data_IF_236923317848
#
_entry.id   IF_236923317848
#
_cell.length_a   1.000
_cell.length_b   1.000
_cell.length_c   1.000
_cell.angle_alpha   90.00
_cell.angle_beta   90.00
_cell.angle_gamma   90.00
#
_symmetry.space_group_name_H-M   'P 1'
#
loop_
_entity.id
_entity.type
_entity.pdbx_description
1 polymer ?
#
# COMPACT_ATOMS: atom_id res chain seq x y z
N UNK A 1 -13.18 -1.45 20.59
CA UNK A 1 -12.90 -2.63 19.74
C UNK A 1 -13.17 -2.29 18.14
N UNK A 2 -12.03 -2.69 18.15
CA UNK A 2 -11.54 -2.41 16.07
C UNK A 2 -12.44 -3.71 15.87
N UNK A 3 -13.45 -3.39 14.37
CA UNK A 3 -14.28 -4.63 14.27
C UNK A 3 -13.07 -5.54 13.22
N UNK A 4 -12.58 -6.57 14.05
CA UNK A 4 -11.94 -7.73 13.36
C UNK A 4 -13.42 -8.41 12.75
N UNK A 5 -13.00 -7.99 11.34
CA UNK A 5 -14.13 -8.80 10.79
C UNK A 5 -13.71 -10.46 10.66
N UNK A 6 -14.99 -11.14 11.10
CA UNK A 6 -14.62 -12.51 10.85
C UNK A 6 -14.64 -13.18 9.30
N UNK A 7 -14.19 -12.37 8.59
CA UNK A 7 -14.02 -12.57 6.76
C UNK A 7 -13.17 -11.81 6.45
N UNK A 8 -12.33 -11.75 5.89
CA UNK A 8 -11.17 -11.07 4.63
C UNK A 8 -12.36 -10.28 4.30
N UNK A 9 -12.46 -9.14 3.20
CA UNK A 9 -13.27 -8.41 2.31
C UNK A 9 -12.66 -7.23 1.94
N UNK A 10 -11.45 -6.84 2.23
CA UNK A 10 -10.49 -5.67 1.74
C UNK A 10 -10.44 -5.31 0.27
N UNK A 11 -10.70 -6.58 -0.20
CA UNK A 11 -10.78 -6.78 -2.10
C UNK A 11 -11.80 -6.07 -2.18
N UNK A 12 -12.92 -6.76 -1.91
CA UNK A 12 -14.47 -6.29 -2.26
C UNK A 12 -14.59 -4.78 -2.03
N UNK A 13 -13.73 -4.27 -1.09
CA UNK A 13 -13.90 -3.19 -0.72
C UNK A 13 -13.19 -1.99 -1.42
N UNK A 14 -11.84 -2.53 -1.41
CA UNK A 14 -11.22 -2.10 -2.77
C UNK A 14 -12.23 -2.30 -4.13
N UNK A 15 -12.82 -2.60 -4.75
CA UNK A 15 -14.12 -2.63 -5.66
C UNK A 15 -15.00 -1.86 -5.51
N UNK A 16 -15.66 -1.64 -4.42
CA UNK A 16 -16.61 -0.67 -3.94
C UNK A 16 -16.17 0.39 -4.18
N UNK A 17 -15.14 0.69 -3.28
CA UNK A 17 -14.14 2.26 -3.94
C UNK A 17 -14.28 2.83 -5.21
N UNK A 18 -13.45 1.52 -6.20
CA UNK A 18 -13.29 1.82 -7.36
C UNK A 18 -14.52 2.15 -7.86
N UNK A 19 -15.70 1.68 -8.40
CA UNK A 19 -16.97 1.99 -8.32
C UNK A 19 -17.28 3.23 -8.29
N UNK A 20 -17.25 3.41 -6.79
CA UNK A 20 -17.90 4.92 -6.37
C UNK A 20 -17.00 6.16 -6.97
N UNK A 21 -15.99 5.99 -7.39
CA UNK A 21 -15.22 7.24 -8.59
C UNK A 21 -15.70 6.63 -9.46
N UNK A 22 -16.36 6.17 -10.17
CA UNK A 22 -16.64 5.80 -11.42
C UNK A 22 -15.99 4.94 -12.59
N UNK A 23 -15.15 4.00 -11.69
CA UNK A 23 -14.18 2.96 -12.24
C UNK A 23 -15.08 1.74 -12.69
N UNK A 24 -14.70 1.03 -13.77
CA UNK A 24 -15.38 0.04 -14.28
C UNK A 24 -14.63 -1.03 -14.38
N UNK A 25 -15.30 -2.10 -12.93
CA UNK A 25 -15.19 -3.39 -12.65
C UNK A 25 -15.88 -4.24 -12.40
N UNK A 26 -15.65 -5.35 -13.26
CA UNK A 26 -16.59 -6.62 -12.83
C UNK A 26 -16.63 -7.62 -11.40
N UNK A 27 -15.26 -7.54 -10.94
CA UNK A 27 -14.78 -9.16 -10.22
C UNK A 27 -14.28 -7.38 -9.59
N UNK A 28 -13.44 -8.39 -7.71
CA UNK A 28 -12.80 -7.85 -6.81
C UNK A 28 -11.54 -7.35 -6.95
N UNK A 29 -10.76 -8.76 -8.34
CA UNK A 29 -9.49 -8.41 -8.58
C UNK A 29 -9.06 -7.39 -9.82
N UNK A 30 -10.06 -7.20 -10.71
CA UNK A 30 -10.39 -5.82 -11.26
C UNK A 30 -10.27 -4.70 -10.74
N UNK A 31 -11.47 -4.61 -9.82
CA UNK A 31 -11.43 -3.18 -8.82
C UNK A 31 -10.27 -2.95 -8.30
N UNK A 32 -9.47 -3.94 -7.59
CA UNK A 32 -8.22 -3.72 -6.81
C UNK A 32 -7.56 -3.11 -7.68
N UNK A 33 -6.97 -3.39 -8.89
CA UNK A 33 -6.14 -2.94 -9.98
C UNK A 33 -6.39 -1.76 -10.92
N UNK A 34 -7.98 -1.75 -10.87
CA UNK A 34 -8.38 0.13 -11.55
C UNK A 34 -8.36 0.62 -10.79
N UNK A 35 -8.68 0.22 -9.28
CA UNK A 35 -8.40 1.49 -8.04
C UNK A 35 -6.55 1.89 -7.79
N UNK A 36 -5.87 1.04 -7.86
CA UNK A 36 -4.31 1.04 -7.30
C UNK A 36 -4.05 2.10 -8.53
N UNK A 37 -4.38 1.98 -9.69
CA UNK A 37 -3.94 2.39 -10.97
C UNK A 37 -4.07 4.10 -11.12
N UNK A 38 -5.60 4.12 -10.64
CA UNK A 38 -6.48 5.05 -10.52
C UNK A 38 -5.59 6.47 -9.38
N UNK A 39 -4.89 5.86 -8.30
CA UNK A 39 -4.26 6.53 -7.54
C UNK A 39 -2.39 6.99 -7.70
N UNK A 40 -2.06 5.86 -8.51
CA UNK A 40 -0.81 6.22 -9.44
C UNK A 40 -1.19 7.12 -10.81
N UNK A 41 -2.12 7.10 -11.01
CA UNK A 41 -2.43 8.28 -12.26
C UNK A 41 -2.45 9.80 -11.69
N UNK A 42 -3.17 9.75 -10.04
CA UNK A 42 -3.77 11.09 -9.33
C UNK A 42 -2.11 11.19 -8.65
N UNK A 43 -1.06 10.41 -7.99
CA UNK A 43 -0.10 10.81 -7.80
C UNK A 43 0.57 11.28 -9.26
N UNK A 44 0.92 10.81 -10.25
CA UNK A 44 1.59 11.26 -11.19
C UNK A 44 1.10 12.61 -11.97
N UNK A 45 -0.18 12.79 -11.82
CA UNK A 45 -0.97 14.25 -12.25
C UNK A 45 -0.68 15.33 -11.51
N UNK A 46 -0.38 14.99 -10.09
CA UNK A 46 -0.32 16.20 -8.63
C UNK A 46 1.17 15.96 -8.93
N UNK A 47 2.18 15.47 -9.55
CA UNK A 47 3.56 15.68 -9.51
C UNK A 47 4.42 15.05 -8.07
N UNK A 48 3.50 14.41 -7.08
CA UNK A 48 3.77 13.75 -6.19
C UNK A 48 4.56 12.43 -6.19
N UNK A 49 5.82 12.66 -5.70
CA UNK A 49 7.21 11.45 -5.85
C UNK A 49 6.11 10.12 -5.56
N UNK A 50 6.68 8.97 -6.28
CA UNK A 50 6.59 7.83 -6.55
C UNK A 50 7.03 6.68 -5.98
N UNK A 51 8.39 7.27 -5.38
CA UNK A 51 9.22 6.13 -4.66
C UNK A 51 10.36 6.94 -3.62
N UNK A 52 11.02 6.58 -2.90
CA UNK A 52 11.96 6.86 -1.86
C UNK A 52 13.02 7.35 -2.50
N UNK A 53 13.19 6.47 -3.28
CA UNK A 53 14.35 7.21 -4.55
C UNK A 53 14.55 8.83 -5.20
N UNK A 54 13.47 8.91 -5.40
CA UNK A 54 13.13 10.35 -5.72
C UNK A 54 13.25 11.33 -4.97
N UNK A 55 12.82 11.02 -3.59
CA UNK A 55 13.42 11.66 -1.92
C UNK A 55 15.06 11.78 -2.01
N UNK A 56 16.12 11.92 -2.75
CA UNK A 56 17.36 11.85 -2.66
C UNK A 56 18.04 10.84 -1.82
N UNK A 57 17.26 10.03 -1.42
CA UNK A 57 17.66 9.02 -0.53
C UNK A 57 18.33 8.04 -1.18
N UNK A 58 19.85 7.48 -0.67
CA UNK A 58 20.55 6.53 -1.29
C UNK A 58 20.12 5.26 -1.09
N UNK A 59 20.11 4.10 -1.95
CA UNK A 59 19.47 3.03 -1.72
C UNK A 59 19.89 2.18 -0.87
N UNK A 60 21.19 1.72 -0.58
CA UNK A 60 22.31 1.32 0.79
C UNK A 60 21.51 1.88 2.05
N UNK A 61 21.72 3.09 2.09
CA UNK A 61 21.04 4.21 3.19
C UNK A 61 19.86 3.15 3.31
N UNK A 62 18.82 3.22 2.18
CA UNK A 62 17.29 2.52 2.76
C UNK A 62 17.23 1.08 2.77
N UNK A 63 17.80 0.58 2.11
CA UNK A 63 17.68 -1.18 2.58
C UNK A 63 18.51 -1.19 3.96
N UNK A 64 19.78 -0.80 4.20
CA UNK A 64 19.76 -0.78 5.61
C UNK A 64 19.43 -0.39 6.66
N UNK A 65 18.04 -0.05 6.33
CA UNK A 65 17.07 1.02 7.35
C UNK A 65 15.70 0.00 7.63
N UNK A 66 15.31 -0.60 6.41
CA UNK A 66 14.52 -1.48 5.77
C UNK A 66 13.51 -2.34 6.83
N UNK A 67 15.00 -3.09 7.66
CA UNK A 67 14.69 -4.29 8.87
C UNK A 67 13.92 -3.53 10.04
N UNK A 68 14.76 -2.20 10.35
CA UNK A 68 13.90 -1.37 11.55
C UNK A 68 12.83 -1.26 11.48
N UNK A 69 12.30 0.15 10.12
CA UNK A 69 11.41 0.47 9.59
C UNK A 69 9.93 -0.94 9.94
N UNK A 70 10.36 -1.70 9.54
CA UNK A 70 9.66 -3.07 9.03
C UNK A 70 9.10 -3.46 10.59
N UNK A 71 9.82 -3.50 11.83
CA UNK A 71 9.94 -3.58 13.42
C UNK A 71 8.88 -2.56 13.72
N UNK A 72 9.35 -1.26 13.08
CA UNK A 72 8.28 0.09 14.29
C UNK A 72 6.87 0.25 13.57
N UNK A 73 7.04 -0.16 12.23
CA UNK A 73 5.67 -0.51 11.61
C UNK A 73 4.67 -1.33 11.88
N UNK A 74 5.56 -2.61 12.29
CA UNK A 74 4.31 -3.73 13.13
C UNK A 74 3.66 -3.14 14.57
N UNK A 75 4.97 -2.55 15.19
CA UNK A 75 4.75 -2.30 16.16
C UNK A 75 3.54 -0.80 16.87
N UNK A 76 3.62 -0.11 15.60
CA UNK A 76 2.55 1.18 15.48
C UNK A 76 0.95 0.85 15.44
N UNK A 77 0.25 1.74 16.36
CA UNK A 77 -1.21 1.38 17.04
C UNK A 77 -2.00 1.61 16.13
N UNK A 78 -1.70 1.69 14.59
CA UNK A 78 -2.41 1.68 13.60
C UNK A 78 -2.50 0.21 12.93
N UNK A 79 -1.20 -0.55 13.10
CA UNK A 79 -1.48 -1.95 12.75
C UNK A 79 -2.40 -2.91 13.11
N UNK A 80 -2.89 -2.77 14.34
CA UNK A 80 -3.95 -3.59 14.89
C UNK A 80 -5.34 -3.45 14.02
N UNK A 81 -5.28 -2.52 13.19
CA UNK A 81 -6.38 -1.75 12.45
C UNK A 81 -5.92 -2.21 11.17
N UNK A 82 -5.53 -2.78 10.69
CA UNK A 82 -5.24 -3.27 9.15
C UNK A 82 -5.81 -4.76 8.80
N UNK A 83 -6.78 -4.66 7.98
CA UNK A 83 -6.99 -5.95 7.39
C UNK A 83 -6.78 -7.49 7.58
N UNK A 84 -5.01 -7.01 7.48
CA UNK A 84 -4.46 -8.39 7.58
C UNK A 84 -3.44 -7.86 8.23
N UNK A 85 -2.96 -8.66 9.33
CA UNK A 85 -2.20 -8.41 10.26
C UNK A 85 -0.69 -8.34 9.66
N UNK A 86 -0.17 -7.34 9.69
CA UNK A 86 1.04 -7.00 8.85
C UNK A 86 2.13 -7.78 9.41
N UNK A 87 2.47 -8.81 8.96
CA UNK A 87 3.74 -9.35 9.29
C UNK A 87 5.12 -8.79 8.77
N UNK A 88 6.16 -8.85 9.71
CA UNK A 88 7.23 -7.69 9.70
C UNK A 88 7.74 -8.29 8.43
N UNK A 89 7.93 -9.30 7.74
CA UNK A 89 8.54 -9.90 6.47
C UNK A 89 8.03 -9.16 5.39
N UNK A 90 6.53 -9.29 5.23
CA UNK A 90 5.57 -8.58 4.59
C UNK A 90 5.84 -7.02 4.27
N UNK A 91 5.76 -6.09 5.58
CA UNK A 91 6.12 -5.38 5.62
C UNK A 91 7.44 -4.51 5.08
N UNK A 92 8.83 -5.40 4.95
CA UNK A 92 9.85 -5.43 4.65
C UNK A 92 9.74 -5.39 3.04
N UNK A 93 8.73 -6.24 2.44
CA UNK A 93 8.72 -6.64 1.26
C UNK A 93 8.06 -5.00 0.20
N UNK A 94 7.07 -5.03 0.85
CA UNK A 94 6.13 -3.56 0.94
C UNK A 94 7.63 -2.07 0.84
N UNK A 95 7.92 -2.03 2.04
CA UNK A 95 9.14 -0.96 1.78
C UNK A 95 10.31 -0.75 1.24
N UNK A 96 10.63 -2.83 0.67
CA UNK A 96 11.78 -2.47 -0.84
C UNK A 96 11.40 -2.39 -1.95
N UNK A 97 9.83 -2.34 -2.02
CA UNK A 97 9.20 -2.21 -3.48
C UNK A 97 8.90 -0.55 -3.44
N UNK A 98 8.30 -0.01 -2.43
CA UNK A 98 8.12 1.50 -2.17
C UNK A 98 9.67 2.46 -2.28
N UNK A 99 10.77 1.58 -2.63
CA UNK A 99 12.12 2.71 -2.92
C UNK A 99 11.98 2.81 -4.51
N UNK A 100 11.29 1.94 -5.14
CA UNK A 100 11.48 2.49 -6.97
C UNK A 100 10.37 3.19 -7.40
N UNK A 101 10.18 4.08 -8.02
CA UNK A 101 9.11 4.67 -8.56
C UNK A 101 8.04 4.05 -9.45
N UNK A 102 6.75 4.00 -9.37
CA UNK A 102 6.27 3.77 -10.05
C UNK A 102 6.51 3.97 -11.73
N UNK A 103 6.57 2.71 -12.39
CA UNK A 103 6.48 3.20 -14.21
C UNK A 103 5.29 3.91 -14.75
#
# INVERSE_FOLDING_TARGET
MWPKYNFYKADQRYMELAQMIGLKCNTPAEGVEAFAKACEELMKATETITGFKQANIEESAWMSKVPEMALLAFEDQCSPANPRVPMVKDMEKILKAAYYPIA
#
